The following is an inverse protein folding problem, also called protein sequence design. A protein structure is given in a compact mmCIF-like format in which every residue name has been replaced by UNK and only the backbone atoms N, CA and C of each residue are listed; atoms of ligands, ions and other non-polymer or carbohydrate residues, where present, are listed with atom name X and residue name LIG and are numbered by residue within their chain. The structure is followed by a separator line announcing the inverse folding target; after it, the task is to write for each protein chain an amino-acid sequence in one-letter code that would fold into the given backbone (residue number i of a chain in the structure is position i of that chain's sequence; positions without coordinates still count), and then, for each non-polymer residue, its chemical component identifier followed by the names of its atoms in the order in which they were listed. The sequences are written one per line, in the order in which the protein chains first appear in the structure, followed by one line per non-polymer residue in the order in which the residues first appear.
data_IF_837416055871
#
_entry.id   IF_837416055871
#
_cell.length_a   1.000
_cell.length_b   1.000
_cell.length_c   1.000
_cell.angle_alpha   90.00
_cell.angle_beta   90.00
_cell.angle_gamma   90.00
#
_symmetry.space_group_name_H-M   'P 1'
#
loop_
_entity.id
_entity.type
_entity.pdbx_description
1 polymer ?
#
# COMPACT_ATOMS: atom_id res chain seq x y z
N UNK A 1 -30.99 -42.82 -15.36
CA UNK A 1 -30.73 -42.05 -14.17
C UNK A 1 -28.97 -41.68 -14.28
N UNK A 2 -28.56 -40.63 -14.99
CA UNK A 2 -27.05 -40.39 -15.45
C UNK A 2 -26.79 -38.99 -14.18
N UNK A 3 -26.34 -39.05 -13.49
CA UNK A 3 -25.78 -38.56 -12.74
C UNK A 3 -24.04 -38.16 -13.10
N UNK A 4 -24.00 -36.81 -14.06
CA UNK A 4 -22.77 -36.36 -14.34
C UNK A 4 -22.26 -35.62 -13.11
N UNK A 5 -21.16 -36.12 -12.36
CA UNK A 5 -19.96 -35.46 -11.36
C UNK A 5 -19.48 -34.26 -12.09
N UNK A 6 -19.77 -33.14 -11.73
CA UNK A 6 -19.15 -31.71 -11.61
C UNK A 6 -17.57 -32.17 -10.97
N UNK A 7 -17.44 -32.28 -12.09
CA UNK A 7 -15.33 -32.29 -11.44
C UNK A 7 -14.89 -30.64 -11.80
N UNK A 8 -14.94 -30.26 -10.62
CA UNK A 8 -14.52 -28.74 -10.50
C UNK A 8 -13.07 -28.18 -10.96
N UNK A 9 -12.50 -27.80 -12.01
CA UNK A 9 -11.09 -27.80 -12.19
C UNK A 9 -9.85 -27.48 -10.78
N UNK A 10 -9.12 -27.82 -10.64
CA UNK A 10 -8.32 -27.64 -9.54
C UNK A 10 -8.05 -25.82 -9.71
N UNK A 11 -8.46 -25.29 -8.38
CA UNK A 11 -8.02 -23.96 -8.24
C UNK A 11 -6.70 -23.43 -8.68
N UNK A 12 -5.97 -23.09 -9.42
CA UNK A 12 -4.41 -23.02 -9.31
C UNK A 12 -4.34 -22.48 -8.05
N UNK A 13 -2.91 -22.69 -7.66
CA UNK A 13 -3.00 -22.53 -5.83
C UNK A 13 -2.30 -20.59 -5.85
N UNK A 14 -2.48 -20.24 -5.40
CA UNK A 14 -2.58 -18.56 -5.24
C UNK A 14 -0.65 -18.38 -5.21
N UNK A 15 -0.18 -17.39 -5.98
CA UNK A 15 1.51 -17.13 -5.99
C UNK A 15 1.35 -17.05 -4.15
N UNK A 16 2.45 -18.03 -4.09
CA UNK A 16 3.22 -17.50 -2.98
C UNK A 16 4.75 -16.63 -2.90
N UNK A 17 4.86 -15.78 -1.63
CA UNK A 17 6.02 -15.23 -2.09
C UNK A 17 7.19 -16.05 -2.57
N UNK A 18 7.96 -15.33 -3.41
CA UNK A 18 9.33 -15.78 -3.98
C UNK A 18 10.66 -15.50 -3.29
N UNK A 19 10.77 -14.73 -2.32
CA UNK A 19 11.34 -14.05 -1.67
C UNK A 19 11.08 -12.59 -0.41
N UNK A 20 11.81 -12.54 0.47
CA UNK A 20 12.10 -11.32 1.31
C UNK A 20 13.29 -10.68 0.92
N UNK A 21 13.55 -9.59 1.02
CA UNK A 21 14.70 -8.22 0.65
C UNK A 21 14.82 -7.56 1.24
N UNK A 22 15.89 -7.05 1.88
CA UNK A 22 16.26 -5.59 2.85
C UNK A 22 16.05 -5.03 1.34
N UNK A 23 15.71 -3.22 1.68
CA UNK A 23 15.71 -2.93 0.49
C UNK A 23 16.78 -1.73 0.76
N UNK A 24 17.28 -1.01 2.18
CA UNK A 24 18.45 0.21 2.36
C UNK A 24 19.65 -1.45 2.28
N UNK A 25 20.97 -0.80 2.09
CA UNK A 25 22.47 -1.24 2.43
C UNK A 25 22.71 -1.04 3.86
N UNK A 26 24.01 -2.36 3.72
CA UNK A 26 24.67 -2.68 4.67
C UNK A 26 23.43 -3.65 5.97
N UNK A 27 23.19 -3.33 7.01
CA UNK A 27 22.62 -4.23 7.83
C UNK A 27 20.74 -4.16 7.84
N UNK A 28 20.65 -2.85 6.97
CA UNK A 28 19.44 -2.57 5.98
C UNK A 28 18.89 -1.88 7.08
N UNK A 29 19.15 -1.29 8.15
CA UNK A 29 19.19 -0.24 9.05
C UNK A 29 19.14 1.19 8.90
N UNK A 30 18.31 1.94 8.15
CA UNK A 30 18.35 3.12 7.47
C UNK A 30 18.52 4.31 8.82
N UNK A 31 19.44 5.88 8.32
CA UNK A 31 18.83 6.68 9.31
C UNK A 31 17.54 7.24 9.96
N UNK A 32 17.77 7.59 11.07
CA UNK A 32 16.26 7.86 12.19
C UNK A 32 15.97 6.65 12.57
N UNK A 33 16.86 5.00 12.79
CA UNK A 33 15.85 4.55 13.51
C UNK A 33 17.04 3.50 13.87
N UNK A 34 18.76 4.49 14.45
CA UNK A 34 19.48 3.67 14.78
C UNK A 34 19.36 3.08 16.16
N UNK A 35 18.54 4.30 16.84
CA UNK A 35 17.90 3.72 18.55
C UNK A 35 17.04 2.81 18.70
N UNK A 36 16.56 2.42 17.34
CA UNK A 36 15.43 1.37 18.01
C UNK A 36 15.50 -0.03 17.92
N UNK A 37 15.31 0.19 19.38
CA UNK A 37 15.42 -1.39 20.08
C UNK A 37 14.35 -2.66 19.77
N UNK A 38 13.17 -1.90 19.93
CA UNK A 38 11.92 -3.36 19.60
C UNK A 38 12.09 -3.98 18.04
N UNK A 39 11.34 -5.20 18.79
CA UNK A 39 11.64 -6.33 17.37
C UNK A 39 10.30 -6.28 16.46
N UNK A 40 10.39 -6.56 15.02
CA UNK A 40 9.31 -6.70 14.19
C UNK A 40 8.23 -8.11 15.11
N UNK A 41 7.48 -8.40 14.63
CA UNK A 41 6.16 -9.16 14.77
C UNK A 41 5.19 -8.94 13.81
N UNK A 42 4.42 -10.24 13.55
CA UNK A 42 3.65 -10.41 12.76
C UNK A 42 2.15 -11.28 13.48
N UNK A 43 0.94 -10.90 13.48
CA UNK A 43 0.20 -12.05 14.54
C UNK A 43 -1.05 -11.03 13.80
N UNK A 44 -1.99 -12.33 14.42
CA UNK A 44 -3.52 -11.91 14.12
C UNK A 44 -3.84 -10.89 14.61
N UNK A 45 -5.04 -10.31 13.53
CA UNK A 45 -5.24 -8.78 13.88
C UNK A 45 -6.68 -9.13 14.56
N UNK A 46 -6.46 -8.90 16.26
CA UNK A 46 -7.14 -9.24 17.54
C UNK A 46 -8.70 -8.53 17.56
N UNK A 47 -8.84 -7.83 16.70
CA UNK A 47 -10.29 -7.45 16.91
C UNK A 47 -10.83 -6.97 15.13
N UNK A 48 -10.27 -8.36 14.36
CA UNK A 48 -10.99 -8.69 13.19
C UNK A 48 -11.80 -9.78 13.18
N UNK A 49 -12.98 -9.78 12.24
CA UNK A 49 -13.91 -11.04 12.41
C UNK A 49 -13.24 -11.59 11.17
N UNK A 50 -12.50 -11.05 10.67
CA UNK A 50 -11.86 -11.91 9.30
C UNK A 50 -10.66 -12.78 9.83
N UNK A 51 -9.90 -13.69 9.33
CA UNK A 51 -8.65 -14.27 9.65
C UNK A 51 -7.53 -13.35 8.87
N UNK A 52 -7.02 -12.66 9.40
CA UNK A 52 -5.90 -11.69 8.60
C UNK A 52 -4.88 -11.82 9.70
N UNK A 53 -3.84 -10.62 9.13
CA UNK A 53 -2.60 -10.53 9.76
C UNK A 53 -2.11 -9.30 9.56
N UNK A 54 -1.33 -8.63 10.44
CA UNK A 54 -0.67 -7.37 10.44
C UNK A 54 0.83 -7.73 11.47
N UNK A 55 1.72 -7.08 10.75
CA UNK A 55 3.32 -6.59 10.86
C UNK A 55 3.03 -5.30 12.41
N UNK A 56 3.95 -5.31 12.64
CA UNK A 56 4.08 -4.12 13.72
C UNK A 56 5.60 -3.84 14.30
N UNK A 57 5.76 -2.64 14.55
CA UNK A 57 7.68 -2.69 15.55
C UNK A 57 8.48 -2.97 14.02
N UNK A 58 8.28 -2.69 13.04
CA UNK A 58 9.23 -2.89 11.53
C UNK A 58 10.20 -1.63 11.71
N UNK A 59 11.51 -1.78 12.26
CA UNK A 59 13.11 -1.30 11.88
C UNK A 59 13.36 -1.49 11.10
N UNK A 60 13.58 -2.84 10.25
CA UNK A 60 14.43 -2.90 9.08
C UNK A 60 13.52 -3.19 7.94
N UNK A 61 13.57 -1.91 6.78
CA UNK A 61 12.41 -2.02 5.81
C UNK A 61 12.88 -3.53 4.62
N UNK A 62 12.00 -4.20 4.69
CA UNK A 62 12.08 -5.37 3.52
C UNK A 62 11.00 -5.33 2.66
N UNK A 63 11.04 -5.87 1.28
CA UNK A 63 9.93 -5.90 0.00
C UNK A 63 9.80 -7.69 0.21
N UNK A 64 8.37 -8.02 0.25
CA UNK A 64 8.20 -9.17 0.20
C UNK A 64 7.91 -9.49 -1.52
N UNK A 65 8.38 -10.35 -2.16
CA UNK A 65 8.05 -10.70 -3.59
C UNK A 65 6.78 -11.13 -4.07
N UNK A 66 6.08 -11.05 -4.93
CA UNK A 66 5.01 -12.32 -5.41
C UNK A 66 5.28 -12.01 -6.91
N UNK A 67 5.55 -12.95 -7.44
CA UNK A 67 5.81 -13.25 -8.81
C UNK A 67 4.72 -13.82 -9.42
N UNK A 68 4.82 -13.62 -11.08
CA UNK A 68 3.68 -13.94 -11.86
C UNK A 68 3.20 -15.60 -11.85
N UNK A 69 3.37 -16.42 -12.11
CA UNK A 69 3.00 -17.72 -12.87
C UNK A 69 4.02 -18.19 -13.87
N UNK A 70 5.18 -18.57 -14.30
CA UNK A 70 5.77 -18.88 -15.56
C UNK A 70 5.73 -18.44 -16.97
N UNK A 71 5.55 -17.53 -17.59
CA UNK A 71 5.75 -16.71 -18.79
C UNK A 71 4.00 -16.11 -18.64
N UNK A 72 3.84 -15.51 -17.65
CA UNK A 72 2.60 -14.55 -17.23
C UNK A 72 3.27 -13.22 -17.15
N UNK A 73 4.55 -12.92 -16.83
CA UNK A 73 4.98 -12.11 -16.59
C UNK A 73 4.83 -10.69 -17.54
N UNK A 74 4.37 -9.54 -17.51
CA UNK A 74 4.41 -8.95 -18.58
C UNK A 74 5.28 -7.35 -18.50
N UNK A 75 6.78 -7.40 -17.54
CA UNK A 75 7.35 -6.60 -17.33
C UNK A 75 7.22 -5.50 -16.33
N UNK A 76 5.92 -5.34 -15.93
CA UNK A 76 5.15 -4.57 -14.94
C UNK A 76 5.51 -4.76 -13.58
N UNK A 77 5.81 -3.86 -12.86
CA UNK A 77 5.78 -4.26 -11.38
C UNK A 77 5.07 -2.79 -10.16
N UNK A 78 5.12 -3.45 -9.19
CA UNK A 78 4.39 -2.36 -8.03
C UNK A 78 4.40 -2.65 -6.87
N UNK A 79 4.87 -1.41 -6.00
CA UNK A 79 5.21 -1.62 -4.94
C UNK A 79 3.91 -1.34 -4.10
N UNK A 80 3.96 -2.33 -3.31
CA UNK A 80 2.79 -2.27 -2.16
C UNK A 80 2.68 -2.01 -1.09
N UNK A 81 2.15 -0.82 -0.60
CA UNK A 81 2.16 -0.12 0.78
C UNK A 81 1.28 -0.41 1.84
N UNK A 82 1.17 -1.50 2.57
CA UNK A 82 -0.16 -1.55 3.28
C UNK A 82 -0.66 -0.28 4.78
N UNK A 83 -1.48 0.00 4.75
CA UNK A 83 -2.12 0.86 6.46
C UNK A 83 -1.84 0.37 7.35
N UNK A 84 -2.27 1.38 8.01
CA UNK A 84 -2.34 0.62 9.45
C UNK A 84 -1.45 1.78 10.53
N UNK A 85 -2.14 3.13 10.01
CA UNK A 85 -1.61 4.52 11.05
C UNK A 85 0.01 4.62 11.63
N UNK A 86 0.82 4.14 10.52
CA UNK A 86 2.48 4.13 10.96
C UNK A 86 2.58 3.05 12.12
N UNK A 87 1.58 2.20 12.54
CA UNK A 87 2.45 2.18 13.93
C UNK A 87 1.86 0.36 13.17
N UNK A 88 0.99 0.05 12.63
CA UNK A 88 0.79 -1.51 11.99
C UNK A 88 1.04 -1.73 10.24
N UNK A 89 0.97 -2.83 10.24
CA UNK A 89 0.92 -2.96 8.45
C UNK A 89 -0.43 -4.13 8.11
N UNK A 90 -1.53 -4.02 7.75
CA UNK A 90 -2.13 -4.95 7.68
C UNK A 90 -2.45 -5.46 6.87
N UNK A 91 -1.07 -6.62 6.53
CA UNK A 91 -0.26 -7.01 5.62
C UNK A 91 -0.98 -7.61 4.85
N UNK A 92 -2.07 -8.66 4.95
CA UNK A 92 -2.75 -9.44 4.35
C UNK A 92 -3.48 -8.88 3.15
N UNK A 93 -4.72 -7.90 3.68
CA UNK A 93 -5.96 -7.63 2.99
C UNK A 93 -5.24 -6.43 2.53
N UNK A 94 -4.23 -5.83 2.79
CA UNK A 94 -3.68 -4.47 2.02
C UNK A 94 -2.59 -4.90 1.43
N UNK A 95 -1.59 -6.05 1.39
CA UNK A 95 -0.70 -6.12 1.02
C UNK A 95 -0.66 -7.75 0.14
N UNK A 96 -0.40 -8.85 0.72
CA UNK A 96 -0.62 -9.65 0.11
C UNK A 96 -1.70 -10.16 -1.06
N UNK A 97 -3.02 -9.96 -0.67
CA UNK A 97 -4.37 -9.98 -1.43
C UNK A 97 -3.75 -9.17 -2.36
N UNK A 98 -3.26 -8.07 -2.62
CA UNK A 98 -2.73 -6.72 -3.35
C UNK A 98 -2.18 -7.56 -4.21
N UNK A 99 -1.11 -8.12 -3.77
CA UNK A 99 0.02 -9.17 -4.23
C UNK A 99 -0.41 -9.83 -5.09
N UNK A 100 -1.18 -10.73 -4.59
CA UNK A 100 -1.55 -11.64 -5.43
C UNK A 100 -2.73 -11.69 -6.39
N UNK A 101 -3.73 -10.48 -6.45
CA UNK A 101 -4.38 -10.17 -7.60
C UNK A 101 -3.27 -9.88 -8.62
N UNK A 102 -2.57 -9.04 -8.65
CA UNK A 102 -1.61 -8.00 -9.12
C UNK A 102 -0.58 -9.40 -10.36
N UNK A 103 -0.44 -10.22 -9.68
CA UNK A 103 0.38 -11.50 -10.08
C UNK A 103 -0.54 -12.33 -10.70
N UNK A 104 -1.98 -12.19 -10.80
CA UNK A 104 -3.03 -12.75 -11.63
C UNK A 104 -3.30 -11.69 -13.22
N UNK A 105 -3.05 -10.66 -12.91
CA UNK A 105 -2.81 -9.92 -13.90
C UNK A 105 -1.40 -9.54 -15.02
N UNK A 106 -0.27 -10.04 -14.36
CA UNK A 106 0.95 -10.43 -15.22
C UNK A 106 1.91 -9.85 -14.51
N UNK A 107 1.65 -8.64 -13.30
CA UNK A 107 2.20 -7.96 -12.84
C UNK A 107 3.45 -8.03 -11.54
N UNK A 108 4.39 -8.21 -11.63
CA UNK A 108 5.44 -8.40 -10.19
C UNK A 108 5.06 -7.08 -9.07
N UNK A 109 4.76 -7.99 -8.57
CA UNK A 109 4.22 -7.10 -6.96
C UNK A 109 5.78 -7.06 -5.69
N UNK A 110 5.51 -6.00 -5.12
CA UNK A 110 6.52 -6.02 -4.35
C UNK A 110 5.98 -5.38 -2.87
N UNK A 111 5.18 -6.35 -1.91
CA UNK A 111 4.96 -5.98 -0.35
C UNK A 111 5.79 -4.91 0.43
N UNK A 112 5.78 -4.13 0.78
CA UNK A 112 6.96 -3.24 1.49
C UNK A 112 6.60 -3.30 2.53
N UNK A 113 7.00 -3.94 3.70
CA UNK A 113 7.25 -3.39 5.11
C UNK A 113 8.16 -1.95 5.71
N UNK A 114 7.32 -0.88 5.43
CA UNK A 114 8.13 0.21 5.78
C UNK A 114 8.56 0.43 7.15
N UNK A 115 9.47 1.19 8.03
CA UNK A 115 9.68 1.90 9.43
C UNK A 115 8.16 2.55 10.39
N UNK A 116 8.18 1.72 11.41
CA UNK A 116 6.57 1.89 12.00
C UNK A 116 7.04 2.74 13.44
N UNK A 117 6.10 3.37 13.75
CA UNK A 117 6.30 3.88 15.31
C UNK A 117 5.78 2.23 15.96
N UNK A 118 6.53 2.79 17.41
CA UNK A 118 6.67 1.40 18.66
C UNK A 118 5.09 1.57 18.55
N UNK A 119 4.92 -0.04 18.84
CA UNK A 119 3.48 -0.58 19.71
C UNK A 119 4.26 -0.87 20.38
N UNK A 120 3.13 -1.29 21.91
CA UNK A 120 3.00 -2.36 23.28
C UNK A 120 4.06 -3.66 22.60
N UNK A 121 4.74 -3.62 23.66
CA UNK A 121 5.51 -4.70 23.26
C UNK A 121 4.66 -6.09 23.39
N UNK A 122 3.64 -6.32 24.32
CA UNK A 122 2.84 -7.20 24.76
C UNK A 122 1.79 -7.34 24.08
N UNK A 123 1.36 -8.33 23.39
CA UNK A 123 -0.05 -8.35 22.28
C UNK A 123 -1.40 -8.08 23.29
N UNK A 124 -1.45 -8.59 24.27
CA UNK A 124 -2.35 -8.10 24.87
C UNK A 124 -2.85 -6.81 24.95
N UNK A 125 -2.05 -5.87 25.42
CA UNK A 125 -2.24 -4.50 25.23
C UNK A 125 -2.59 -3.88 24.01
N UNK A 126 -3.25 -4.50 22.92
CA UNK A 126 -2.54 -3.89 21.31
C UNK A 126 -4.06 -3.36 21.13
N UNK A 127 -5.21 -4.24 21.44
CA UNK A 127 -6.69 -3.61 21.65
C UNK A 127 -6.62 -2.51 22.00
N UNK A 128 -6.78 -2.39 23.30
CA UNK A 128 -6.42 -0.80 23.58
C UNK A 128 -5.40 0.06 23.52
N UNK A 129 -4.54 0.01 22.51
CA UNK A 129 -2.95 0.54 22.09
C UNK A 129 -3.91 1.33 20.92
N UNK A 130 -4.78 0.29 20.03
CA UNK A 130 -5.42 0.75 19.00
C UNK A 130 -6.78 1.77 19.25
N UNK A 131 -7.23 1.28 20.04
CA UNK A 131 -8.53 2.22 20.41
C UNK A 131 -7.70 3.54 20.70
N UNK A 132 -7.12 3.43 21.89
CA UNK A 132 -6.23 4.60 22.39
C UNK A 132 -5.82 5.89 21.18
N UNK A 133 -5.57 4.74 19.89
CA UNK A 133 -4.95 5.55 18.91
C UNK A 133 -5.98 6.00 18.00
N UNK A 134 -6.94 5.60 18.00
CA UNK A 134 -7.98 6.33 16.78
C UNK A 134 -9.19 7.03 17.75
N UNK A 135 -9.03 6.77 19.28
CA UNK A 135 -9.82 7.91 19.60
C UNK A 135 -8.61 9.08 19.69
N UNK A 136 -7.80 9.13 19.59
CA UNK A 136 -6.76 11.00 19.73
C UNK A 136 -6.82 10.78 17.84
N UNK A 137 -6.92 10.10 16.96
CA UNK A 137 -6.98 10.20 15.51
C UNK A 137 -8.56 11.20 15.26
N UNK A 138 -9.18 10.74 15.68
CA UNK A 138 -10.67 11.34 15.82
C UNK A 138 -10.72 12.57 16.29
N UNK A 139 -9.85 12.92 17.22
CA UNK A 139 -9.66 14.41 18.00
C UNK A 139 -8.56 15.83 17.43
N UNK A 140 -7.79 14.61 17.04
CA UNK A 140 -6.79 15.61 15.98
C UNK A 140 -6.97 16.00 15.24
N UNK A 141 -7.88 16.92 15.05
CA UNK A 141 -8.06 17.30 13.65
C UNK A 141 -7.44 17.36 12.06
N UNK A 142 -6.95 18.05 11.27
CA UNK A 142 -6.09 17.54 10.14
C UNK A 142 -4.98 17.62 10.70
N UNK A 143 -4.17 16.13 9.54
CA UNK A 143 -3.13 15.50 9.53
C UNK A 143 -1.75 16.27 9.90
N UNK A 144 -2.01 17.79 10.14
CA UNK A 144 -0.82 18.42 10.77
C UNK A 144 -0.43 18.42 12.48
N UNK A 145 -1.54 17.97 13.14
CA UNK A 145 -1.88 18.35 14.50
C UNK A 145 -1.78 16.67 15.33
N UNK A 146 -1.43 15.82 14.04
CA UNK A 146 -1.21 14.62 14.60
C UNK A 146 -0.11 14.08 15.61
N UNK A 147 0.20 12.97 16.65
CA UNK A 147 1.28 12.91 17.51
C UNK A 147 2.12 12.58 17.10
N UNK A 148 3.29 13.24 17.72
CA UNK A 148 4.59 13.70 16.65
C UNK A 148 5.17 12.44 16.26
N UNK A 149 5.55 11.32 16.88
CA UNK A 149 6.13 10.01 17.07
C UNK A 149 5.35 9.26 15.19
N UNK A 150 4.09 9.80 15.18
CA UNK A 150 3.56 8.96 14.01
C UNK A 150 3.89 9.88 12.93
N UNK A 151 4.07 11.54 13.23
CA UNK A 151 4.74 12.17 11.84
C UNK A 151 6.39 12.16 12.01
N UNK A 152 6.76 11.53 12.57
CA UNK A 152 8.63 10.71 12.51
C UNK A 152 8.14 9.58 11.15
N UNK A 153 7.50 8.87 12.34
CA UNK A 153 7.33 7.39 11.42
C UNK A 153 7.08 7.56 10.06
N UNK A 154 6.06 8.99 9.52
CA UNK A 154 5.20 8.80 8.44
C UNK A 154 6.38 9.47 7.05
N UNK A 155 7.57 10.25 7.98
CA UNK A 155 8.35 10.48 6.99
C UNK A 155 9.38 9.78 6.29
N UNK A 156 9.64 8.45 7.90
CA UNK A 156 10.18 7.31 7.68
C UNK A 156 10.18 6.24 6.21
N UNK A 157 8.52 6.31 6.83
CA UNK A 157 8.03 5.01 5.64
C UNK A 157 7.56 5.99 4.50
N UNK A 158 7.89 7.35 4.07
CA UNK A 158 7.76 7.59 2.71
C UNK A 158 8.69 7.84 1.89
N UNK A 159 10.50 8.19 3.06
CA UNK A 159 11.23 7.48 2.61
C UNK A 159 12.00 6.27 2.07
N UNK A 160 11.32 5.51 2.61
CA UNK A 160 11.42 3.67 2.57
C UNK A 160 10.43 3.63 1.27
N UNK A 161 9.30 4.16 0.89
CA UNK A 161 8.51 4.07 -0.52
C UNK A 161 9.49 4.60 -1.15
N UNK A 162 10.11 5.48 -1.34
CA UNK A 162 10.92 6.40 -2.27
C UNK A 162 12.49 4.79 -2.29
N UNK A 163 12.79 4.87 -1.34
CA UNK A 163 14.04 3.98 -1.95
C UNK A 163 13.37 2.31 -2.19
N UNK A 164 12.01 1.75 -2.20
CA UNK A 164 11.88 0.57 -2.42
C UNK A 164 11.72 0.74 -4.12
N UNK A 165 11.29 1.95 -4.55
CA UNK A 165 10.96 2.13 -6.08
C UNK A 165 12.31 2.05 -6.40
N UNK A 166 13.43 2.94 -5.73
CA UNK A 166 14.86 2.76 -5.95
C UNK A 166 15.60 1.32 -6.56
N UNK A 167 15.42 0.83 -5.16
CA UNK A 167 15.87 -0.58 -5.16
C UNK A 167 15.35 -1.88 -6.16
N UNK A 168 13.75 -1.58 -6.48
CA UNK A 168 13.28 -2.33 -7.59
C UNK A 168 13.69 -1.96 -8.70
N UNK A 169 14.10 -0.80 -9.31
CA UNK A 169 14.68 -0.21 -10.22
C UNK A 169 15.98 -0.79 -10.44
N UNK A 170 16.96 -0.93 -9.49
CA UNK A 170 18.18 -1.70 -9.45
C UNK A 170 18.37 -2.68 -9.29
N UNK A 171 17.41 -3.65 -9.67
CA UNK A 171 17.26 -4.85 -9.87
C UNK A 171 16.28 -5.57 -10.69
N UNK A 172 15.90 -4.50 -11.44
CA UNK A 172 14.78 -4.73 -12.09
C UNK A 172 15.18 -6.32 -13.30
N UNK A 173 16.49 -6.12 -13.73
CA UNK A 173 16.75 -7.43 -14.72
C UNK A 173 16.47 -8.85 -13.76
N UNK A 174 16.39 -8.57 -12.68
CA UNK A 174 16.03 -9.69 -11.48
C UNK A 174 14.66 -10.44 -11.78
N UNK A 175 13.89 -9.59 -12.25
CA UNK A 175 13.00 -10.49 -12.35
C UNK A 175 12.35 -9.77 -13.38
N UNK A 176 13.09 -9.96 -14.79
CA UNK A 176 12.89 -9.47 -16.22
C UNK A 176 11.78 -8.56 -16.00
N UNK A 177 11.63 -6.77 -15.30
CA UNK A 177 11.01 -6.00 -15.42
C UNK A 177 11.23 -4.87 -16.49
N UNK A 178 10.75 -4.19 -16.95
CA UNK A 178 10.81 -2.76 -17.53
C UNK A 178 10.81 -1.70 -16.05
N UNK A 179 12.47 -1.05 -16.24
CA UNK A 179 12.20 0.42 -15.13
C UNK A 179 12.00 1.27 -15.35
N UNK A 180 11.24 1.05 -16.36
CA UNK A 180 10.22 2.57 -16.96
C UNK A 180 8.70 2.23 -16.36
N UNK A 181 8.42 0.61 -16.08
CA UNK A 181 6.93 0.58 -15.73
C UNK A 181 6.95 0.43 -14.09
N UNK A 182 7.60 0.88 -13.36
CA UNK A 182 7.51 0.54 -12.29
C UNK A 182 6.43 1.63 -11.15
N UNK A 183 5.44 0.89 -10.48
CA UNK A 183 4.58 1.96 -9.80
C UNK A 183 4.39 1.58 -8.42
N UNK A 184 3.56 2.48 -7.67
CA UNK A 184 3.52 2.28 -6.55
C UNK A 184 2.39 2.38 -5.80
N UNK A 185 1.51 1.42 -5.46
CA UNK A 185 0.40 1.57 -4.78
C UNK A 185 0.30 1.83 -2.94
N UNK A 186 -0.80 2.39 -2.31
CA UNK A 186 -0.77 2.46 -0.58
C UNK A 186 -2.01 2.69 -0.09
N UNK A 187 -2.72 2.18 0.79
CA UNK A 187 -3.72 2.36 1.84
C UNK A 187 -3.70 2.65 3.06
N UNK A 188 -4.96 3.79 2.95
CA UNK A 188 -4.17 4.73 4.13
C UNK A 188 -2.87 4.98 4.87
N UNK A 189 -2.61 4.77 5.62
CA UNK A 189 -1.03 5.61 6.02
C UNK A 189 -0.49 5.18 4.69
N UNK A 190 -0.21 3.66 4.23
CA UNK A 190 0.58 3.21 3.13
C UNK A 190 0.40 4.29 2.03
N UNK A 191 -1.22 5.03 1.79
CA UNK A 191 -1.26 5.67 0.98
C UNK A 191 -0.31 7.22 1.27
N UNK A 192 -0.34 7.25 2.33
CA UNK A 192 0.40 8.40 2.97
C UNK A 192 1.97 8.25 1.95
N UNK A 193 2.57 6.95 1.97
CA UNK A 193 4.08 6.57 1.59
C UNK A 193 4.29 6.69 0.05
N UNK A 194 2.54 6.59 -0.52
CA UNK A 194 2.79 6.34 -2.01
C UNK A 194 2.30 7.70 -2.29
N UNK A 195 2.10 8.51 -1.85
CA UNK A 195 1.96 10.30 -2.00
C UNK A 195 2.97 10.58 -2.16
N UNK A 196 3.52 10.31 -1.13
CA UNK A 196 4.83 11.07 -0.28
C UNK A 196 6.34 10.62 -1.52
N UNK A 197 6.29 9.28 -1.84
CA UNK A 197 6.72 8.32 -2.74
C UNK A 197 6.63 9.61 -4.11
N UNK A 198 5.49 9.91 -4.84
CA UNK A 198 4.69 10.45 -6.03
C UNK A 198 4.97 11.83 -5.89
N UNK A 199 5.06 12.85 -4.91
CA UNK A 199 5.13 14.36 -4.74
C UNK A 199 6.44 14.63 -4.50
N UNK A 200 7.81 13.59 -3.57
CA UNK A 200 8.80 14.03 -2.93
C UNK A 200 9.79 12.76 -3.79
N UNK A 201 10.20 12.74 -5.06
CA UNK A 201 10.95 11.83 -5.46
C UNK A 201 12.16 12.98 -6.29
N UNK A 202 13.54 11.59 -6.57
CA UNK A 202 14.42 12.08 -7.36
C UNK A 202 14.20 11.07 -8.56
N UNK A 203 14.95 11.27 -9.66
CA UNK A 203 14.82 10.59 -10.94
C UNK A 203 15.30 8.88 -10.46
N UNK A 204 15.97 8.41 -9.67
CA UNK A 204 16.00 7.06 -9.22
C UNK A 204 14.75 6.67 -8.89
N UNK A 205 14.37 7.49 -7.66
CA UNK A 205 13.13 7.10 -7.02
C UNK A 205 11.27 7.47 -7.33
N UNK A 206 11.61 8.21 -8.42
CA UNK A 206 10.32 8.36 -9.70
C UNK A 206 9.48 7.27 -9.58
N UNK A 207 8.10 7.11 -9.22
CA UNK A 207 7.11 6.10 -10.01
C UNK A 207 6.66 6.51 -11.46
N UNK A 208 6.50 5.59 -11.77
CA UNK A 208 6.08 5.66 -13.37
C UNK A 208 4.75 5.57 -13.42
N UNK A 209 3.85 5.02 -12.15
CA UNK A 209 2.39 5.65 -12.02
C UNK A 209 2.04 5.21 -10.50
N UNK A 210 0.95 5.95 -10.01
CA UNK A 210 0.57 5.60 -8.52
C UNK A 210 -0.94 5.04 -8.09
N UNK A 211 -0.75 4.40 -7.22
CA UNK A 211 -2.26 4.18 -6.55
C UNK A 211 -2.58 4.76 -5.56
N UNK A 212 -4.03 4.67 -5.11
CA UNK A 212 -4.19 5.56 -4.26
C UNK A 212 -5.03 5.33 -3.13
N UNK A 213 -5.24 4.23 -2.61
CA UNK A 213 -6.96 3.46 -1.56
C UNK A 213 -6.70 3.97 -0.53
N UNK A 214 -7.73 4.81 -0.64
CA UNK A 214 -8.12 5.98 0.52
C UNK A 214 -7.01 6.67 1.27
N UNK A 215 -5.97 7.00 0.19
CA UNK A 215 -4.86 7.69 0.85
C UNK A 215 -5.14 8.57 2.28
N UNK A 216 -4.24 8.65 2.92
CA UNK A 216 -3.87 9.65 3.97
C UNK A 216 -2.52 10.33 3.42
N UNK A 217 -2.35 11.73 2.78
CA UNK A 217 -1.58 12.35 2.73
C UNK A 217 -1.01 13.68 3.30
N UNK A 218 -0.09 14.55 3.11
CA UNK A 218 0.53 15.51 3.57
C UNK A 218 -0.24 17.11 2.71
N UNK A 219 -0.85 17.69 3.15
CA UNK A 219 -1.59 18.93 2.48
C UNK A 219 -0.54 19.96 2.07
N UNK A 220 0.84 20.16 2.83
CA UNK A 220 2.14 20.95 2.48
C UNK A 220 3.01 20.36 1.38
N UNK A 221 2.78 19.16 0.72
CA UNK A 221 2.88 18.85 -0.53
C UNK A 221 2.63 19.59 -1.74
N UNK A 222 3.11 19.47 -2.54
CA UNK A 222 3.17 20.11 -3.77
C UNK A 222 3.38 19.05 -4.72
N UNK A 223 2.38 18.96 -5.77
CA UNK A 223 2.78 17.95 -7.23
C UNK A 223 3.77 18.39 -8.07
N UNK A 224 4.48 17.70 -8.67
CA UNK A 224 5.67 18.15 -9.63
C UNK A 224 5.19 18.23 -10.80
N UNK A 225 5.96 19.21 -11.55
CA UNK A 225 4.88 19.15 -13.24
C UNK A 225 5.22 18.02 -14.19
N UNK A 226 6.28 16.70 -13.84
CA UNK A 226 6.18 15.53 -14.35
C UNK A 226 5.66 14.74 -13.41
N UNK A 227 4.68 14.82 -12.53
CA UNK A 227 4.32 13.95 -11.64
C UNK A 227 3.60 12.76 -12.42
N UNK A 228 3.85 11.35 -12.00
CA UNK A 228 3.06 10.44 -12.53
C UNK A 228 1.75 9.71 -12.51
N UNK A 229 1.07 9.57 -13.85
CA UNK A 229 -0.25 9.35 -13.73
C UNK A 229 -0.70 8.59 -12.22
N UNK A 230 -2.28 9.19 -12.00
CA UNK A 230 -2.36 9.21 -10.49
C UNK A 230 -4.19 7.97 -10.60
N UNK A 231 -4.15 6.99 -10.28
CA UNK A 231 -5.13 6.51 -9.66
C UNK A 231 -5.99 5.98 -8.03
N UNK A 232 -6.96 7.37 -7.87
CA UNK A 232 -7.51 7.18 -6.70
C UNK A 232 -8.83 6.98 -6.63
N UNK A 233 -8.60 5.92 -5.45
CA UNK A 233 -10.20 5.23 -4.66
C UNK A 233 -10.64 5.30 -3.70
N UNK A 234 -11.63 6.09 -3.29
CA UNK A 234 -12.09 5.95 -1.79
C UNK A 234 -13.53 5.95 -1.08
N UNK A 235 -14.37 5.92 -0.22
CA UNK A 235 -15.51 5.73 0.14
C UNK A 235 -15.96 7.52 0.78
N UNK A 236 -17.46 7.78 0.73
CA UNK A 236 -17.91 9.08 0.93
C UNK A 236 -18.11 8.97 2.33
N UNK A 237 -18.62 7.86 2.83
CA UNK A 237 -18.64 7.60 4.17
C UNK A 237 -17.31 7.38 5.08
N UNK A 238 -16.12 7.37 4.79
CA UNK A 238 -14.87 7.05 5.52
C UNK A 238 -14.59 7.91 6.61
N UNK A 239 -14.21 7.63 7.63
CA UNK A 239 -14.62 8.38 8.95
C UNK A 239 -12.93 8.98 9.22
N UNK A 240 -12.20 7.77 8.68
CA UNK A 240 -10.95 8.21 8.89
C UNK A 240 -9.95 9.01 8.06
N UNK A 241 -10.17 8.93 6.64
CA UNK A 241 -9.71 9.48 5.54
C UNK A 241 -10.83 10.78 5.19
N UNK A 242 -11.01 11.66 4.91
CA UNK A 242 -11.88 12.35 4.02
C UNK A 242 -12.46 12.29 2.93
N UNK A 243 -13.22 12.05 2.49
CA UNK A 243 -13.29 11.82 0.31
C UNK A 243 -12.92 13.21 0.20
N UNK A 244 -12.89 14.79 0.88
CA UNK A 244 -12.62 15.94 0.09
C UNK A 244 -11.05 15.95 -0.03
N UNK A 245 -10.63 15.44 0.66
CA UNK A 245 -8.78 15.08 0.83
C UNK A 245 -8.11 14.58 -0.67
N UNK A 246 -8.69 13.23 -0.86
CA UNK A 246 -9.00 12.87 -2.24
C UNK A 246 -9.44 14.03 -3.51
N UNK A 247 -10.25 14.44 -3.25
CA UNK A 247 -10.97 15.36 -4.40
C UNK A 247 -9.92 16.89 -4.73
N UNK A 248 -8.83 17.65 -3.27
CA UNK A 248 -8.10 18.23 -3.80
C UNK A 248 -6.58 17.75 -3.72
N UNK A 249 -6.02 16.10 -3.72
CA UNK A 249 -5.30 15.42 -4.49
C UNK A 249 -5.33 15.51 -5.90
N UNK A 250 -6.99 15.21 -6.72
CA UNK A 250 -6.82 14.95 -7.49
C UNK A 250 -6.89 16.33 -8.49
N UNK A 251 -7.46 17.45 -7.80
CA UNK A 251 -7.63 18.87 -8.26
C UNK A 251 -6.18 19.46 -8.12
N UNK A 252 -4.92 19.12 -7.39
CA UNK A 252 -3.27 19.40 -7.40
C UNK A 252 -3.08 18.70 -8.96
N UNK A 253 -2.96 17.64 -8.94
CA UNK A 253 -2.61 16.87 -10.21
C UNK A 253 -3.61 16.73 -11.18
N UNK A 254 -4.69 17.28 -11.61
CA UNK A 254 -4.97 17.89 -12.56
C UNK A 254 -4.59 19.90 -12.72
N UNK A 255 -4.26 20.40 -11.97
CA UNK A 255 -3.48 21.66 -12.07
C UNK A 255 -2.44 21.79 -12.62
N UNK A 256 -1.49 20.73 -12.27
CA UNK A 256 -0.13 20.11 -12.75
C UNK A 256 0.17 19.74 -13.86
N UNK A 257 -1.05 19.73 -14.73
CA UNK A 257 -1.11 19.27 -16.24
C UNK A 257 -1.15 17.36 -16.30
N UNK A 258 -1.05 16.52 -15.00
CA UNK A 258 -0.98 15.31 -14.88
C UNK A 258 -1.84 14.90 -14.95
N UNK A 259 -2.00 13.58 -15.37
CA UNK A 259 -3.24 12.33 -15.71
C UNK A 259 -3.63 12.06 -14.13
N UNK A 260 -5.25 12.31 -14.04
CA UNK A 260 -5.62 11.02 -12.67
C UNK A 260 -6.76 10.87 -13.41
N UNK A 261 -7.09 9.90 -12.00
CA UNK A 261 -8.36 9.53 -11.87
C UNK A 261 -8.73 9.21 -10.56
N UNK A 262 -9.88 9.69 -9.97
CA UNK A 262 -10.95 9.42 -8.92
C UNK A 262 -12.03 8.86 -8.65
N UNK A 263 -12.15 7.83 -7.84
CA UNK A 263 -13.28 7.36 -7.74
C UNK A 263 -14.02 7.42 -6.37
N UNK A 264 -15.17 7.82 -6.29
CA UNK A 264 -15.80 7.86 -4.81
C UNK A 264 -16.76 7.50 -4.73
N UNK A 265 -16.79 6.47 -3.71
CA UNK A 265 -18.07 5.63 -3.61
C UNK A 265 -18.87 5.40 -2.30
N UNK A 266 -20.07 5.88 -2.80
CA UNK A 266 -20.96 6.04 -1.47
C UNK A 266 -21.00 5.67 -0.38
N UNK A 267 -20.54 4.39 -0.25
CA UNK A 267 -20.07 3.57 0.95
C UNK A 267 -18.95 2.54 0.94
N UNK A 268 -18.70 2.20 2.00
CA UNK A 268 -17.46 1.50 2.12
C UNK A 268 -16.74 1.43 3.44
N UNK A 269 -16.70 2.53 4.25
CA UNK A 269 -15.78 3.34 5.32
C UNK A 269 -14.72 3.17 4.85
N UNK A 270 -13.77 2.85 5.80
CA UNK A 270 -12.53 2.66 5.98
C UNK A 270 -11.53 1.43 5.99
N UNK A 271 -10.71 1.03 4.99
CA UNK A 271 -10.13 -0.07 5.04
C UNK A 271 -10.07 -1.34 4.86
N UNK A 272 -11.21 -1.33 3.71
CA UNK A 272 -12.00 -2.05 3.10
C UNK A 272 -10.89 -2.96 2.31
N UNK A 273 -9.99 -2.64 1.99
CA UNK A 273 -8.35 -3.15 0.82
C UNK A 273 -8.81 -3.73 -0.05
N UNK A 274 -8.37 -5.27 0.12
CA UNK A 274 -8.89 -6.43 -1.41
C UNK A 274 -10.28 -7.72 -0.62
N UNK A 275 -10.47 -6.94 0.49
CA UNK A 275 -11.84 -7.57 1.01
C UNK A 275 -12.78 -8.07 -0.24
N UNK A 276 -13.52 -9.08 0.21
CA UNK A 276 -14.56 -9.41 -1.26
C UNK A 276 -15.74 -9.18 -0.26
N UNK A 277 -17.00 -9.40 -0.98
CA UNK A 277 -18.41 -10.17 -0.61
C UNK A 277 -18.81 -9.09 0.50
N UNK A 278 -17.97 -7.92 0.66
CA UNK A 278 -18.40 -6.99 1.96
C UNK A 278 -20.11 -6.09 1.62
N UNK A 279 -21.00 -6.22 0.03
CA UNK A 279 -21.83 -5.69 -0.12
C UNK A 279 -21.33 -4.61 -0.04
N UNK A 280 -20.59 -3.69 -0.22
CA UNK A 280 -20.12 -2.37 -0.31
C UNK A 280 -19.94 -2.06 -1.89
N UNK A 281 -20.21 -0.76 -1.98
CA UNK A 281 -20.49 -0.24 -3.46
C UNK A 281 -18.79 -0.10 -3.82
N UNK A 282 -18.20 -0.18 -2.99
CA UNK A 282 -16.30 -0.48 -3.43
C UNK A 282 -15.49 -1.79 -3.73
N UNK A 283 -16.67 -2.84 -3.54
CA UNK A 283 -16.41 -4.19 -3.39
C UNK A 283 -15.74 -4.43 -5.37
N UNK A 284 -16.06 -3.58 -6.37
CA UNK A 284 -15.60 -3.74 -7.81
C UNK A 284 -14.41 -3.23 -7.98
N UNK A 285 -13.47 -2.13 -6.90
CA UNK A 285 -12.90 -1.64 -7.17
C UNK A 285 -11.31 -2.06 -7.88
N UNK A 286 -11.03 -3.02 -7.99
CA UNK A 286 -9.90 -3.89 -8.40
C UNK A 286 -10.43 -3.75 -9.80
N UNK A 287 -11.41 -3.81 -10.30
CA UNK A 287 -11.87 -4.17 -12.10
C UNK A 287 -11.63 -2.53 -12.28
N UNK A 288 -12.06 -1.42 -11.69
CA UNK A 288 -11.94 -0.24 -12.11
C UNK A 288 -10.27 0.11 -12.24
N UNK A 289 -9.20 0.04 -11.41
CA UNK A 289 -7.87 -0.32 -11.53
C UNK A 289 -7.39 -1.04 -12.51
N UNK A 290 -7.96 -2.23 -12.86
CA UNK A 290 -7.73 -2.52 -13.79
C UNK A 290 -7.44 -2.79 -15.37
N UNK A 291 -8.81 -1.57 -15.40
CA UNK A 291 -9.29 -1.20 -16.62
C UNK A 291 -8.20 0.01 -17.15
N UNK A 292 -8.14 0.37 -15.75
CA UNK A 292 -7.28 1.58 -15.91
C UNK A 292 -5.58 1.72 -16.10
N UNK A 293 -4.86 0.46 -15.42
CA UNK A 293 -3.42 -0.28 -15.84
C UNK A 293 -4.25 -0.55 -17.87
N UNK A 294 -4.92 -1.11 -18.06
CA UNK A 294 -5.30 -1.59 -19.52
C UNK A 294 -4.95 -0.22 -20.34
N UNK A 295 -5.45 0.72 -19.82
CA UNK A 295 -6.07 2.03 -20.64
C UNK A 295 -4.49 2.62 -20.31
N UNK A 296 -3.46 2.03 -19.23
CA UNK A 296 -1.90 2.63 -19.31
C UNK A 296 -1.16 2.00 -19.72
N UNK A 297 -1.41 1.19 -20.54
CA UNK A 297 -1.08 0.11 -20.90
C UNK A 297 0.32 -0.53 -20.12
N UNK A 298 0.00 -0.62 -18.91
CA UNK A 298 0.73 -1.43 -18.00
C UNK A 298 0.33 -3.00 -17.91
N UNK A 299 -0.91 -3.58 -18.17
CA UNK A 299 -1.32 -4.73 -18.90
C UNK A 299 -0.98 -4.96 -20.14
#
# INVERSE_FOLDING_TARGET
MNTSANQSAPSAEAPEASGVFRIWPGDGRPAGSEDWTWSESTMRVPWSKVDMRLSRNVVVPTVTVFEPAPGKANGTSMVVAPGGAFHFLMIDHEGYDMARWLTSLGVTAFVLKYRLAKTPDRDENLLEFRNDLQAKLAQAGPLAERPPMMAAARLLGEEDGRQAIRWVRENAARWNLDPMRIGISGYSAGGGVSMGAAMQYDAASRPDYVVGVYPAWRPELTVPADAPPLFLIISDDDKSVSSLSATKVYDMWHKAGSPAELHVFGNGGHGWGMLKDTGFLSDPWPMLLQNWMKFRGLL
#
